data_IF_448331615924
#
_entry.id   IF_448331615924
#
_cell.length_a   1.000
_cell.length_b   1.000
_cell.length_c   1.000
_cell.angle_alpha   90.00
_cell.angle_beta   90.00
_cell.angle_gamma   90.00
#
_symmetry.space_group_name_H-M   'P 1'
#
loop_
_entity.id
_entity.type
_entity.pdbx_description
1 polymer ?
#
# COMPACT_ATOMS: atom_id res chain seq x y z
N UNK A 1 7.68 -5.36 17.10
CA UNK A 1 8.52 -5.59 16.30
C UNK A 1 7.48 -4.06 15.39
N UNK A 2 8.23 -3.21 15.11
CA UNK A 2 7.52 -2.05 14.72
C UNK A 2 7.47 -2.47 13.27
N UNK A 3 6.41 -1.87 12.78
CA UNK A 3 5.87 -2.35 11.48
C UNK A 3 7.00 -1.08 10.76
N UNK A 4 7.50 -1.45 9.40
CA UNK A 4 8.43 -0.89 8.10
C UNK A 4 7.59 0.04 7.97
N UNK A 5 8.26 1.33 8.44
CA UNK A 5 7.98 2.78 7.79
C UNK A 5 8.32 3.06 6.33
N UNK A 6 7.16 2.97 5.78
CA UNK A 6 7.77 3.27 4.44
C UNK A 6 7.55 4.52 4.25
N UNK A 7 8.29 5.80 4.14
CA UNK A 7 9.04 7.17 4.45
C UNK A 7 8.41 8.11 2.56
N UNK A 8 7.99 7.64 1.48
CA UNK A 8 7.99 8.21 0.25
C UNK A 8 9.05 8.48 -0.36
N UNK A 9 9.92 6.92 0.32
CA UNK A 9 11.53 7.07 -0.45
C UNK A 9 11.29 6.52 -1.92
N UNK A 10 12.08 7.64 -2.95
CA UNK A 10 12.01 7.42 -4.29
C UNK A 10 12.60 6.47 -5.18
N UNK A 11 13.00 5.37 -4.15
CA UNK A 11 13.89 4.22 -4.65
C UNK A 11 12.68 3.05 -4.56
N UNK A 12 12.70 2.61 -5.59
CA UNK A 12 12.38 1.59 -6.48
C UNK A 12 12.47 0.34 -5.91
N UNK A 13 13.60 0.08 -5.10
CA UNK A 13 13.97 -1.13 -4.53
C UNK A 13 13.74 -0.74 -2.87
N UNK A 14 13.20 0.35 -2.66
CA UNK A 14 12.32 0.55 -1.08
C UNK A 14 11.25 0.48 -1.27
N UNK A 15 10.68 0.45 -2.07
CA UNK A 15 9.09 0.14 -2.41
C UNK A 15 8.64 -1.04 -2.66
N UNK A 16 9.59 -1.67 -3.39
CA UNK A 16 9.26 -3.16 -3.37
C UNK A 16 9.82 -3.97 -2.20
N UNK A 17 11.05 -3.49 -1.34
CA UNK A 17 11.42 -3.77 -0.37
C UNK A 17 9.67 -4.05 1.14
N UNK A 18 9.12 -2.70 1.12
CA UNK A 18 8.38 -2.72 2.11
C UNK A 18 6.65 -3.26 1.80
N UNK A 19 6.71 -3.23 -0.14
CA UNK A 19 5.75 -4.24 -0.32
C UNK A 19 5.76 -5.96 0.35
N UNK A 20 6.55 -6.31 -0.08
CA UNK A 20 7.05 -7.40 0.24
C UNK A 20 7.12 -7.93 1.85
N UNK A 21 7.70 -6.68 2.92
CA UNK A 21 7.05 -6.68 4.32
C UNK A 21 5.55 -6.80 4.59
N UNK A 22 4.63 -6.10 4.36
CA UNK A 22 3.46 -6.12 4.05
C UNK A 22 2.90 -7.39 3.48
N UNK A 23 3.54 -7.77 2.75
CA UNK A 23 2.71 -9.21 2.06
C UNK A 23 3.45 -10.28 3.36
N UNK A 24 4.40 -10.12 3.84
CA UNK A 24 4.90 -11.23 4.94
C UNK A 24 3.81 -10.68 6.37
N UNK A 25 3.40 -9.54 6.69
CA UNK A 25 2.65 -9.12 7.55
C UNK A 25 1.32 -10.15 7.49
N UNK A 26 0.92 -9.74 6.18
CA UNK A 26 -0.88 -9.97 5.87
C UNK A 26 -1.12 -11.55 6.05
N UNK A 27 0.78 -12.51 5.58
CA UNK A 27 0.52 -14.06 5.99
C UNK A 27 0.70 -14.17 7.24
N UNK A 28 1.64 -13.61 7.78
CA UNK A 28 2.01 -13.77 9.64
C UNK A 28 0.79 -13.85 10.13
N UNK A 29 -0.18 -12.69 9.99
CA UNK A 29 -1.51 -12.52 10.93
C UNK A 29 -2.63 -13.04 10.16
N UNK A 30 -2.69 -13.85 8.99
CA UNK A 30 -4.01 -14.40 8.66
C UNK A 30 -4.82 -13.14 7.97
N UNK A 31 -4.14 -11.80 7.41
CA UNK A 31 -5.07 -11.24 7.40
C UNK A 31 -6.01 -11.13 6.09
N UNK A 32 -7.60 -11.01 6.64
CA UNK A 32 -8.30 -11.23 5.36
C UNK A 32 -7.93 -10.56 4.08
N UNK A 33 -8.36 -11.40 2.79
CA UNK A 33 -8.51 -10.35 1.52
C UNK A 33 -9.08 -8.96 1.65
N UNK A 34 -10.49 -8.81 2.29
CA UNK A 34 -11.09 -7.54 2.72
C UNK A 34 -10.23 -6.46 3.55
N UNK A 35 -9.44 -6.82 4.38
CA UNK A 35 -8.55 -6.44 4.86
C UNK A 35 -7.06 -5.68 5.21
N UNK A 36 -6.91 -6.40 3.75
CA UNK A 36 -5.27 -6.23 3.45
C UNK A 36 -4.75 -4.64 3.06
N UNK A 37 -5.88 -4.36 2.33
CA UNK A 37 -5.63 -2.73 1.63
C UNK A 37 -5.90 -1.60 2.58
N UNK A 38 -6.62 -2.07 3.94
CA UNK A 38 -6.96 -0.87 5.30
C UNK A 38 -5.44 -1.53 6.03
N UNK A 39 -4.53 -2.17 5.83
CA UNK A 39 -3.54 -2.41 6.89
C UNK A 39 -2.60 -1.94 6.36
N UNK A 40 -2.18 -2.41 4.76
CA UNK A 40 -0.76 -1.48 4.12
C UNK A 40 -1.37 -0.13 3.97
N UNK A 41 -2.44 0.41 4.06
CA UNK A 41 -2.71 2.07 3.92
C UNK A 41 -2.62 1.86 5.37
N UNK A 42 -2.89 2.04 6.27
CA UNK A 42 -3.07 2.11 7.85
C UNK A 42 -0.67 2.27 8.09
N UNK A 43 -0.01 1.61 6.98
CA UNK A 43 1.07 1.25 7.38
C UNK A 43 1.75 2.36 6.86
N UNK A 44 1.15 3.13 5.55
CA UNK A 44 1.79 3.92 4.68
C UNK A 44 2.31 5.67 5.89
N UNK A 45 3.30 5.65 6.06
CA UNK A 45 3.66 7.18 6.10
C UNK A 45 3.34 8.57 5.66
N UNK A 46 3.39 9.66 6.35
CA UNK A 46 3.07 11.08 5.78
C UNK A 46 2.41 11.52 4.93
N UNK A 47 3.31 11.40 3.42
CA UNK A 47 3.28 12.05 2.30
C UNK A 47 2.71 11.14 1.68
N UNK A 48 2.16 9.68 1.92
CA UNK A 48 2.28 8.21 0.68
C UNK A 48 0.58 8.13 1.47
N UNK A 49 -0.01 8.73 2.24
CA UNK A 49 -1.37 8.76 2.75
C UNK A 49 -2.22 9.67 1.90
N UNK A 50 -1.49 11.21 1.66
CA UNK A 50 -2.17 11.64 0.60
C UNK A 50 -2.72 11.18 -0.37
N UNK A 51 -1.58 10.80 -1.22
CA UNK A 51 -1.99 10.17 -2.43
C UNK A 51 -2.77 9.13 -2.53
N UNK A 52 -2.87 8.26 -2.04
CA UNK A 52 -4.01 7.04 -1.32
C UNK A 52 -5.58 7.64 -1.06
N UNK A 53 -5.57 8.91 -0.43
CA UNK A 53 -6.33 9.33 0.21
C UNK A 53 -7.39 10.07 -1.79
N UNK A 54 -6.13 10.72 -1.80
CA UNK A 54 -6.75 10.96 -2.99
C UNK A 54 -7.28 10.64 -4.13
N UNK A 55 -6.03 9.82 -4.53
CA UNK A 55 -6.59 8.38 -5.50
C UNK A 55 -7.68 7.37 -5.26
N UNK A 56 -8.30 7.36 -3.36
CA UNK A 56 -9.53 6.77 -3.32
C UNK A 56 -10.88 7.93 -3.85
N UNK A 57 -10.53 9.01 -3.33
CA UNK A 57 -11.33 10.27 -3.70
C UNK A 57 -11.99 10.01 -5.61
N UNK A 58 -10.86 10.11 -6.16
CA UNK A 58 -11.13 10.56 -7.60
C UNK A 58 -11.63 9.08 -8.27
N UNK A 59 -11.22 7.72 -7.77
CA UNK A 59 -11.26 6.73 -8.22
C UNK A 59 -12.16 5.44 -7.90
N UNK A 60 -12.62 5.28 -6.52
CA UNK A 60 -13.02 4.83 -5.80
C UNK A 60 -14.27 4.92 -4.75
N UNK A 61 -14.91 6.28 -5.10
CA UNK A 61 -16.02 6.95 -4.10
C UNK A 61 -15.76 6.92 -2.80
N UNK A 62 -14.42 7.14 -2.23
CA UNK A 62 -14.26 6.97 -0.83
C UNK A 62 -14.06 5.34 -0.53
N UNK A 63 -14.23 4.46 -1.14
CA UNK A 63 -14.41 3.27 -0.56
C UNK A 63 -13.04 2.36 -0.57
N UNK A 64 -12.16 2.62 0.13
CA UNK A 64 -10.93 1.60 0.25
C UNK A 64 -11.32 0.25 0.01
N UNK A 65 -12.96 -0.36 1.34
CA UNK A 65 -12.94 -1.47 1.21
C UNK A 65 -13.55 -2.45 -0.30
N UNK A 66 -13.66 -1.76 -1.40
CA UNK A 66 -14.29 -2.10 -2.93
C UNK A 66 -12.61 -2.07 -3.59
N UNK A 67 -11.16 -1.82 -3.02
CA UNK A 67 -10.03 -2.09 -3.52
C UNK A 67 -9.36 -3.41 -3.19
N UNK A 68 -9.25 -4.41 -4.42
CA UNK A 68 -8.82 -5.43 -4.37
C UNK A 68 -7.32 -5.18 -3.82
N UNK A 69 -6.89 -6.59 -3.34
CA UNK A 69 -5.06 -6.36 -2.92
C UNK A 69 -4.55 -6.27 -4.19
N UNK A 70 -5.01 -6.81 -4.99
CA UNK A 70 -3.77 -6.97 -6.41
C UNK A 70 -3.79 -5.48 -7.40
N UNK A 71 -5.41 -5.39 -7.19
CA UNK A 71 -5.45 -3.92 -8.04
C UNK A 71 -4.63 -3.07 -6.75
N UNK A 72 -4.73 -2.72 -5.64
CA UNK A 72 -4.10 -2.01 -4.98
C UNK A 72 -2.00 -1.80 -4.91
N UNK A 73 -1.92 -3.47 -5.11
CA UNK A 73 -0.02 -3.44 -5.59
C UNK A 73 -0.17 -3.37 -6.49
N UNK A 74 -1.26 -3.23 -8.14
CA UNK A 74 -0.68 -2.92 -9.21
C UNK A 74 -0.31 -1.25 -9.00
N UNK A 75 -1.23 -0.37 -8.51
CA UNK A 75 -1.25 0.84 -8.27
C UNK A 75 -0.28 1.29 -7.14
N UNK A 76 0.34 0.91 -6.64
CA UNK A 76 1.56 1.19 -5.53
C UNK A 76 2.47 1.00 -6.18
N UNK A 77 2.70 -0.04 -7.13
CA UNK A 77 4.50 -0.59 -7.90
C UNK A 77 4.11 0.94 -9.14
N UNK A 78 3.15 1.08 -9.37
CA UNK A 78 2.94 1.99 -10.72
C UNK A 78 3.19 3.69 -10.28
N UNK A 79 3.02 3.89 -9.06
CA UNK A 79 3.27 5.14 -8.73
C UNK A 79 5.09 4.89 -7.75
N UNK A 80 5.65 3.85 -7.45
CA UNK A 80 6.68 3.75 -6.31
C UNK A 80 7.89 3.52 -7.19
N UNK A 81 7.48 2.46 -8.03
CA UNK A 81 8.66 1.47 -8.77
C UNK A 81 8.51 1.94 -9.95
N UNK A 82 8.84 2.97 -10.06
CA UNK A 82 8.84 3.81 -11.89
C UNK A 82 9.68 2.30 -12.84
N UNK A 83 8.85 2.25 -14.06
CA UNK A 83 9.42 1.26 -15.49
C UNK A 83 10.74 2.24 -16.08
N UNK A 84 12.09 2.08 -15.81
CA UNK A 84 13.24 2.98 -16.15
C UNK A 84 13.15 3.03 -17.47
#
# INVERSE_FOLDING_TARGET
MLPPSFKGESDPLLAESWMREIEKINRAIRCADEDKVTLATYMLQKRDDVWWASLLRTRFEDSAVDVAWDEFVRLFRAKFVPVS
#
